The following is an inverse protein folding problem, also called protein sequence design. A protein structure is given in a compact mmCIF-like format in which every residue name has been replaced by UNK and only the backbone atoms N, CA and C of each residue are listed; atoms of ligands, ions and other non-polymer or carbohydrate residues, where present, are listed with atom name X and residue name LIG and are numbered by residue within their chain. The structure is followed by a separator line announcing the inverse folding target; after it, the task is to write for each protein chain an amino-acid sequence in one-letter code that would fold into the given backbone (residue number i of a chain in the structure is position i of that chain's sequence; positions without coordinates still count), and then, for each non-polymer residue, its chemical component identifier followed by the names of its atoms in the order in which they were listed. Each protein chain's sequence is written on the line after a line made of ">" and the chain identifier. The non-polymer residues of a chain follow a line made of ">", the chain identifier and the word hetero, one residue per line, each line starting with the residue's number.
data_IF_617283397749
#
_entry.id   IF_617283397749
#
_cell.length_a   1.000
_cell.length_b   1.000
_cell.length_c   1.000
_cell.angle_alpha   90.00
_cell.angle_beta   90.00
_cell.angle_gamma   90.00
#
_symmetry.space_group_name_H-M   'P 1'
#
loop_
_entity.id
_entity.type
_entity.pdbx_description
1 polymer ?
#
# COMPACT_ATOMS: atom_id res chain seq x y z
N UNK A 1 19.41 18.12 -18.31
CA UNK A 1 18.13 18.89 -18.76
C UNK A 1 16.86 18.68 -18.36
N UNK A 2 16.23 17.33 -18.47
CA UNK A 2 15.28 16.68 -18.35
C UNK A 2 15.02 16.49 -16.29
N UNK A 3 16.39 16.29 -15.78
CA UNK A 3 16.27 16.65 -14.64
C UNK A 3 16.23 18.01 -14.00
N UNK A 4 16.45 18.64 -15.14
CA UNK A 4 16.44 20.14 -13.86
C UNK A 4 15.19 20.49 -14.28
N UNK A 5 14.30 19.98 -15.32
CA UNK A 5 12.63 20.19 -15.32
C UNK A 5 11.48 19.82 -14.20
N UNK A 6 12.47 18.76 -13.66
CA UNK A 6 10.82 18.10 -13.04
C UNK A 6 11.80 18.30 -11.54
N UNK A 7 10.72 19.69 -10.93
CA UNK A 7 11.17 20.15 -9.63
C UNK A 7 10.75 19.06 -8.46
N UNK A 8 11.23 17.53 -8.70
CA UNK A 8 11.08 16.33 -7.98
C UNK A 8 12.62 16.00 -7.47
N UNK A 9 12.67 16.47 -6.02
CA UNK A 9 13.54 16.30 -4.73
C UNK A 9 14.43 14.66 -5.56
N UNK A 10 13.22 13.88 -5.60
CA UNK A 10 13.74 11.78 -5.80
C UNK A 10 14.76 12.00 -6.88
N UNK A 11 14.56 12.33 -8.21
CA UNK A 11 15.92 12.37 -9.70
C UNK A 11 16.94 12.91 -9.15
N UNK A 12 17.15 14.33 -8.12
CA UNK A 12 18.02 14.58 -7.78
C UNK A 12 18.97 13.79 -6.78
N UNK A 13 18.44 13.17 -5.77
CA UNK A 13 18.79 12.34 -5.14
C UNK A 13 19.38 11.12 -5.36
N UNK A 14 18.51 10.69 -6.57
CA UNK A 14 18.71 9.62 -7.80
C UNK A 14 20.14 9.63 -8.61
N UNK A 15 20.33 10.71 -9.12
CA UNK A 15 21.30 10.92 -9.51
C UNK A 15 22.44 11.36 -8.67
N UNK A 16 22.88 11.63 -7.73
CA UNK A 16 23.44 11.81 -6.72
C UNK A 16 24.16 10.92 -6.56
N UNK A 17 23.37 10.04 -5.92
CA UNK A 17 23.15 8.43 -5.75
C UNK A 17 23.99 7.41 -6.41
N UNK A 18 23.34 7.82 -8.19
CA UNK A 18 24.45 6.87 -9.11
C UNK A 18 25.77 7.58 -9.50
N UNK A 19 26.03 8.74 -9.42
CA UNK A 19 27.22 9.69 -9.27
C UNK A 19 28.08 8.40 -8.05
N UNK A 20 28.09 8.87 -7.29
CA UNK A 20 28.65 7.93 -5.68
C UNK A 20 28.95 6.71 -6.43
N UNK A 21 27.88 5.14 -6.82
CA UNK A 21 28.37 4.55 -7.11
C UNK A 21 29.15 4.47 -8.74
N UNK A 22 29.03 5.55 -9.48
CA UNK A 22 29.59 5.89 -10.71
C UNK A 22 31.14 5.67 -10.34
N UNK A 23 31.40 6.37 -9.24
CA UNK A 23 32.47 6.87 -9.21
C UNK A 23 33.36 5.86 -8.28
N UNK A 24 33.07 4.91 -7.32
CA UNK A 24 33.40 3.62 -6.91
C UNK A 24 33.06 2.26 -7.16
N UNK A 25 32.08 2.34 -8.42
CA UNK A 25 32.04 1.59 -9.10
C UNK A 25 33.30 0.43 -9.60
N UNK A 26 34.82 1.11 -10.08
CA UNK A 26 36.08 0.47 -10.91
C UNK A 26 36.80 0.16 -9.33
N UNK A 27 36.74 0.74 -8.35
CA UNK A 27 37.59 0.16 -6.97
C UNK A 27 37.01 -1.02 -6.38
N UNK A 28 35.50 -0.72 -5.96
CA UNK A 28 34.41 -2.13 -5.78
C UNK A 28 34.91 -3.51 -6.82
N UNK A 29 34.35 -2.89 -8.09
CA UNK A 29 34.42 -3.96 -9.20
C UNK A 29 36.42 -5.03 -9.23
N UNK A 30 37.41 -3.75 -8.93
CA UNK A 30 38.64 -4.58 -8.43
C UNK A 30 38.61 -5.65 -7.23
N UNK A 31 37.77 -5.14 -6.53
CA UNK A 31 38.21 -5.95 -5.11
C UNK A 31 37.06 -7.34 -5.50
N UNK A 32 35.98 -7.16 -5.54
CA UNK A 32 35.02 -8.45 -6.07
C UNK A 32 35.75 -9.38 -7.61
N UNK A 33 36.75 -8.65 -8.56
CA UNK A 33 37.41 -9.34 -9.77
C UNK A 33 38.58 -10.40 -8.96
N UNK A 34 38.84 -9.63 -7.71
CA UNK A 34 39.96 -10.86 -6.83
C UNK A 34 39.43 -12.15 -6.47
N UNK A 35 37.81 -12.38 -6.29
CA UNK A 35 37.27 -13.62 -6.37
C UNK A 35 37.68 -14.63 -7.77
N UNK A 36 37.09 -16.10 -7.42
CA UNK A 36 37.17 -16.83 -8.49
C UNK A 36 35.78 -16.54 -9.45
N UNK A 37 35.81 -16.61 -10.68
CA UNK A 37 34.24 -16.48 -11.21
C UNK A 37 33.38 -17.72 -10.61
N UNK A 38 33.91 -18.70 -10.05
CA UNK A 38 32.53 -20.20 -9.08
C UNK A 38 31.99 -19.36 -8.09
N UNK A 39 33.25 -18.71 -6.86
CA UNK A 39 32.75 -18.15 -6.04
C UNK A 39 32.35 -16.74 -6.21
N UNK A 40 32.12 -15.54 -7.29
CA UNK A 40 31.37 -15.05 -7.66
C UNK A 40 30.09 -15.15 -7.81
N UNK A 41 29.58 -16.27 -8.63
CA UNK A 41 28.31 -17.00 -9.03
C UNK A 41 27.82 -17.10 -7.64
N UNK A 42 28.43 -18.24 -6.80
CA UNK A 42 28.27 -18.46 -5.79
C UNK A 42 27.23 -17.15 -4.53
N UNK A 43 28.07 -16.05 -4.48
CA UNK A 43 28.11 -15.23 -3.64
C UNK A 43 27.00 -13.69 -4.44
N UNK A 44 26.92 -13.99 -5.86
CA UNK A 44 25.63 -12.85 -5.96
C UNK A 44 23.94 -12.60 -5.78
N UNK A 45 23.66 -14.29 -5.58
CA UNK A 45 22.63 -14.45 -4.87
C UNK A 45 22.40 -14.12 -3.20
N UNK A 46 23.35 -14.23 -2.52
CA UNK A 46 23.30 -14.02 -1.52
C UNK A 46 23.55 -12.30 -1.24
N UNK A 47 24.86 -11.57 -2.32
CA UNK A 47 24.96 -10.24 -2.06
C UNK A 47 23.21 -9.22 -2.59
N UNK A 48 22.60 -9.56 -3.83
CA UNK A 48 21.40 -9.74 -3.82
C UNK A 48 20.22 -9.60 -3.17
N UNK A 49 20.37 -10.96 -2.55
CA UNK A 49 19.42 -11.20 -0.70
C UNK A 49 19.77 -9.91 0.26
N UNK A 50 20.70 -10.21 0.22
CA UNK A 50 20.99 -8.87 1.62
C UNK A 50 20.84 -7.20 0.82
N UNK A 51 21.07 -7.11 0.03
CA UNK A 51 21.00 -5.44 -0.70
C UNK A 51 19.24 -5.16 -1.05
N UNK A 52 18.57 -6.87 -1.19
CA UNK A 52 16.81 -6.53 -0.95
C UNK A 52 16.39 -6.36 0.07
N UNK A 53 16.54 -6.98 1.06
CA UNK A 53 16.46 -7.18 2.55
C UNK A 53 16.53 -5.70 2.94
N UNK A 54 17.64 -5.13 3.05
CA UNK A 54 18.47 -4.05 3.41
C UNK A 54 17.51 -3.25 2.51
N UNK A 55 17.01 -2.81 1.30
CA UNK A 55 16.07 -1.88 1.37
C UNK A 55 14.67 -2.45 1.60
N UNK A 56 14.76 -3.28 2.19
CA UNK A 56 12.94 -3.73 2.60
C UNK A 56 12.90 -2.67 4.12
N UNK A 57 13.95 -3.23 4.90
CA UNK A 57 14.25 -2.90 5.80
C UNK A 57 14.15 -0.95 5.44
N UNK A 58 14.75 -0.50 4.92
CA UNK A 58 14.60 1.20 4.76
C UNK A 58 13.28 1.52 4.04
N UNK A 59 12.34 0.39 3.84
CA UNK A 59 10.74 0.97 3.09
C UNK A 59 10.28 1.01 4.21
N UNK A 60 10.46 0.45 5.51
CA UNK A 60 9.78 0.46 6.28
C UNK A 60 9.62 1.45 7.87
N UNK A 61 11.38 2.35 7.38
CA UNK A 61 12.01 2.77 8.45
C UNK A 61 11.38 4.32 8.40
N UNK A 62 10.88 4.97 7.80
CA UNK A 62 9.42 6.11 7.21
C UNK A 62 8.90 6.00 8.52
N UNK A 63 8.09 4.67 8.30
CA UNK A 63 6.65 4.53 9.16
C UNK A 63 6.92 4.28 10.39
N UNK A 64 8.47 4.39 11.12
CA UNK A 64 8.58 3.61 12.41
C UNK A 64 8.84 5.26 13.52
N UNK A 65 9.28 6.27 12.05
CA UNK A 65 9.47 7.79 12.66
C UNK A 65 8.54 8.50 13.11
N UNK A 66 8.05 8.57 14.31
CA UNK A 66 7.10 9.72 14.73
C UNK A 66 7.99 11.33 14.75
N UNK A 67 7.64 11.80 13.39
CA UNK A 67 8.21 12.88 13.28
C UNK A 67 7.50 13.86 13.65
N UNK A 68 8.44 14.46 14.35
CA UNK A 68 7.42 16.54 15.17
C UNK A 68 6.90 17.01 14.05
N UNK A 69 6.06 17.93 14.11
CA UNK A 69 4.97 18.35 13.60
C UNK A 69 5.84 19.82 12.80
N UNK A 70 7.09 20.22 13.38
CA UNK A 70 7.31 21.08 13.52
C UNK A 70 8.96 21.34 12.81
N UNK A 71 9.74 20.62 11.85
CA UNK A 71 10.36 20.29 11.44
C UNK A 71 10.63 21.93 10.46
N UNK A 72 11.94 22.51 10.35
CA UNK A 72 11.78 23.86 9.75
C UNK A 72 12.22 23.59 8.06
N UNK A 73 12.05 22.79 7.54
CA UNK A 73 12.68 22.46 6.10
C UNK A 73 10.82 22.24 5.28
N UNK A 74 11.15 22.51 3.90
CA UNK A 74 9.75 22.44 3.36
C UNK A 74 9.22 21.54 2.77
N UNK A 75 8.13 21.35 3.76
CA UNK A 75 7.78 19.57 3.86
C UNK A 75 6.23 19.86 3.82
N UNK A 76 5.10 20.46 3.38
CA UNK A 76 4.21 20.63 3.14
C UNK A 76 3.55 19.36 3.07
N UNK A 77 3.96 18.90 2.51
CA UNK A 77 4.22 17.54 1.53
C UNK A 77 5.08 15.93 2.11
N UNK A 78 5.61 15.93 3.04
CA UNK A 78 6.02 14.77 3.77
C UNK A 78 5.13 14.39 4.59
N UNK A 79 4.51 14.81 5.21
CA UNK A 79 3.05 14.35 6.76
C UNK A 79 2.15 13.46 5.87
N UNK A 80 1.61 14.49 4.41
CA UNK A 80 0.87 13.55 3.50
C UNK A 80 1.35 12.44 2.95
N UNK A 81 2.66 12.49 2.28
CA UNK A 81 3.32 10.94 1.49
C UNK A 81 3.55 9.81 3.22
N UNK A 82 4.06 10.66 4.31
CA UNK A 82 4.09 9.38 5.33
C UNK A 82 2.97 8.79 5.28
N UNK A 83 1.80 9.39 5.30
CA UNK A 83 0.28 9.06 5.89
C UNK A 83 -0.04 8.24 4.74
N UNK A 84 0.12 8.64 3.29
CA UNK A 84 -0.03 7.79 2.24
C UNK A 84 0.58 6.09 2.46
N UNK A 85 2.23 6.31 2.81
CA UNK A 85 2.77 5.64 2.71
C UNK A 85 1.98 4.22 3.74
N UNK A 86 1.92 4.92 5.07
CA UNK A 86 1.44 4.42 6.79
C UNK A 86 -0.42 3.58 6.09
N UNK A 87 -1.09 4.43 5.59
CA UNK A 87 -2.18 3.96 4.59
C UNK A 87 -2.30 2.63 3.81
N UNK A 88 -1.52 2.89 3.10
CA UNK A 88 -0.89 2.08 1.98
C UNK A 88 -0.36 0.29 2.54
N UNK A 89 0.22 0.67 3.21
CA UNK A 89 0.29 -0.01 4.46
C UNK A 89 -0.47 -0.74 4.53
N UNK A 90 -1.62 -0.13 5.56
CA UNK A 90 -2.17 -1.25 5.69
C UNK A 90 -3.34 -1.87 4.79
N UNK A 91 -3.47 -1.63 3.91
CA UNK A 91 -3.80 -2.13 2.71
C UNK A 91 -2.97 -3.65 2.47
N UNK A 92 -1.86 -2.98 2.15
CA UNK A 92 -0.57 -4.15 1.92
C UNK A 92 -0.87 -5.30 2.97
N UNK A 93 -1.23 -5.22 4.25
CA UNK A 93 -1.32 -6.01 5.40
C UNK A 93 -2.53 -6.65 5.51
N UNK A 94 -3.79 -5.79 4.38
CA UNK A 94 -5.21 -7.00 3.84
C UNK A 94 -4.65 -7.34 2.74
N UNK A 95 -3.97 -6.89 2.48
CA UNK A 95 -3.75 -7.91 0.34
C UNK A 95 -2.46 -7.96 0.17
N UNK A 96 -1.78 -9.39 1.31
CA UNK A 96 -0.58 -9.41 1.03
C UNK A 96 0.06 -10.33 -0.22
N UNK A 97 -1.00 -10.90 -0.48
CA UNK A 97 -0.81 -11.23 -2.25
C UNK A 97 -0.71 -10.25 -3.30
N UNK A 98 -1.62 -9.13 -3.07
CA UNK A 98 -1.90 -8.05 -4.14
C UNK A 98 -3.22 -7.98 -3.90
N UNK A 99 -3.92 -6.43 -4.16
CA UNK A 99 -5.12 -6.41 -4.48
C UNK A 99 -5.91 -6.33 -5.58
N UNK A 100 -4.57 -6.65 -7.00
CA UNK A 100 -4.80 -6.35 -8.46
C UNK A 100 -4.04 -5.20 -8.81
N UNK A 101 -4.00 -4.87 -10.30
CA UNK A 101 -3.55 -4.32 -11.28
C UNK A 101 -4.12 -3.31 -10.98
N UNK A 102 -3.93 -2.24 -10.99
CA UNK A 102 -4.38 -0.63 -10.89
C UNK A 102 -5.22 -0.46 -9.47
N UNK A 103 -5.62 -1.63 -8.94
CA UNK A 103 -6.65 -1.75 -7.66
C UNK A 103 -6.68 -0.67 -6.60
N UNK A 104 -5.11 0.13 -6.36
CA UNK A 104 -4.79 1.31 -5.35
C UNK A 104 -5.70 2.45 -5.13
N UNK A 105 -6.28 2.82 -6.20
CA UNK A 105 -7.17 3.92 -6.02
C UNK A 105 -8.27 3.17 -5.10
N UNK A 106 -9.15 2.64 -6.21
CA UNK A 106 -10.21 1.75 -5.68
C UNK A 106 -10.17 1.23 -3.84
N UNK A 107 -8.99 0.42 -3.75
CA UNK A 107 -9.20 0.27 -2.27
C UNK A 107 -8.68 1.13 -1.41
N UNK A 108 -8.01 2.22 -1.43
CA UNK A 108 -7.74 3.60 -0.89
C UNK A 108 -9.08 4.32 -0.72
N UNK A 109 -9.57 4.38 -1.77
CA UNK A 109 -10.68 4.94 -1.59
C UNK A 109 -11.84 4.47 -0.91
N UNK A 110 -11.98 3.15 -0.96
CA UNK A 110 -12.97 2.86 0.00
C UNK A 110 -12.54 2.12 0.95
N UNK A 111 -11.51 1.32 1.72
CA UNK A 111 -11.20 1.23 3.12
C UNK A 111 -10.32 1.52 3.97
N UNK A 112 -9.48 2.39 3.11
CA UNK A 112 -8.90 3.54 3.75
C UNK A 112 -9.55 5.16 4.30
N UNK A 113 -10.30 5.17 3.08
CA UNK A 113 -11.18 6.90 3.18
C UNK A 113 -12.59 6.26 3.19
N UNK A 114 -13.38 5.51 3.08
CA UNK A 114 -14.44 5.32 3.03
C UNK A 114 -15.61 6.30 2.01
N UNK A 115 -15.05 6.27 0.86
CA UNK A 115 -15.13 7.04 -0.29
C UNK A 115 -16.12 6.64 -1.80
N UNK A 116 -16.36 7.19 -2.41
CA UNK A 116 -17.45 6.64 -3.11
C UNK A 116 -16.35 7.47 -5.06
N UNK A 117 -14.97 8.00 -4.68
CA UNK A 117 -14.68 8.93 -5.61
C UNK A 117 -13.18 8.62 -5.63
N UNK A 118 -12.12 8.53 -6.99
CA UNK A 118 -10.86 8.53 -6.77
C UNK A 118 -10.26 9.47 -5.97
N UNK A 119 -9.86 9.26 -5.08
CA UNK A 119 -8.81 10.04 -4.17
C UNK A 119 -7.57 10.42 -5.00
N UNK A 120 -6.48 8.90 -4.54
CA UNK A 120 -5.35 8.93 -5.36
C UNK A 120 -5.24 7.85 -6.52
N UNK A 121 -4.25 8.06 -7.19
CA UNK A 121 -3.62 6.81 -8.10
C UNK A 121 -2.68 6.11 -7.97
N UNK A 122 -1.72 6.42 -6.50
CA UNK A 122 -0.42 6.72 -6.42
C UNK A 122 0.32 6.49 -5.08
N UNK A 123 0.63 5.62 -3.95
CA UNK A 123 0.85 6.01 -2.67
C UNK A 123 2.63 6.69 -2.68
N UNK A 124 2.79 7.59 -3.84
CA UNK A 124 4.09 8.04 -4.14
C UNK A 124 5.15 7.44 -4.00
N UNK A 125 4.95 5.85 -4.05
CA UNK A 125 5.77 5.24 -3.97
C UNK A 125 5.60 3.64 -4.66
N UNK A 126 6.39 3.56 -5.88
CA UNK A 126 6.53 2.54 -6.58
C UNK A 126 6.36 1.36 -5.63
N UNK A 127 7.55 0.90 -4.73
CA UNK A 127 7.42 0.02 -4.38
C UNK A 127 6.04 -0.90 -3.18
N UNK A 128 6.01 0.52 -2.45
CA UNK A 128 4.41 0.49 -1.30
C UNK A 128 2.97 0.00 -3.16
N UNK A 129 3.06 0.48 -4.20
CA UNK A 129 2.43 0.30 -5.38
C UNK A 129 2.58 -1.15 -5.66
N UNK A 130 3.69 -1.67 -5.83
CA UNK A 130 4.30 -2.81 -6.67
C UNK A 130 3.50 -3.57 -5.14
N UNK A 131 4.04 -3.67 -3.98
CA UNK A 131 3.51 -4.86 -3.16
C UNK A 131 2.41 -4.47 -2.77
N UNK A 132 1.44 -3.25 -2.94
CA UNK A 132 -0.20 -3.46 -2.83
C UNK A 132 -0.87 -4.43 -3.86
N UNK A 133 -0.80 -3.85 -4.84
CA UNK A 133 -0.91 -3.82 -6.10
C UNK A 133 -0.70 -5.77 -6.83
N UNK A 134 0.49 -6.07 -6.86
CA UNK A 134 0.97 -7.24 -7.38
C UNK A 134 1.39 -8.27 -5.85
N UNK A 135 1.28 -7.73 -4.51
CA UNK A 135 1.50 -8.33 -3.35
C UNK A 135 3.48 -8.31 -3.14
N UNK A 136 3.25 -8.79 -1.56
CA UNK A 136 4.84 -8.92 -1.19
C UNK A 136 5.67 -9.74 -1.42
N UNK A 137 5.11 -10.40 -2.26
CA UNK A 137 5.62 -11.46 -2.75
C UNK A 137 6.46 -11.54 -4.36
N UNK A 138 5.68 -10.35 -4.74
CA UNK A 138 6.09 -9.83 -6.27
C UNK A 138 6.91 -8.82 -5.59
N UNK A 139 7.25 -8.36 -4.89
CA UNK A 139 8.21 -6.80 -4.31
C UNK A 139 9.40 -7.63 -4.59
N UNK A 140 9.31 -8.48 -3.57
CA UNK A 140 10.43 -9.41 -3.15
C UNK A 140 11.04 -9.91 -4.67
N UNK A 141 10.52 -10.37 -5.42
CA UNK A 141 10.69 -11.26 -6.58
C UNK A 141 11.43 -9.48 -7.32
N UNK A 142 10.68 -9.02 -7.40
CA UNK A 142 11.30 -7.66 -7.88
C UNK A 142 12.61 -6.66 -7.70
N UNK A 143 12.73 -6.65 -6.37
CA UNK A 143 14.05 -6.83 -5.50
C UNK A 143 15.16 -7.63 -5.85
N UNK A 144 14.73 -8.84 -5.77
CA UNK A 144 15.61 -9.87 -6.09
C UNK A 144 16.56 -9.84 -7.61
N UNK A 145 15.69 -9.92 -8.48
CA UNK A 145 16.01 -9.19 -9.84
C UNK A 145 17.13 -8.09 -9.96
N UNK A 146 15.86 -6.83 -9.39
CA UNK A 146 16.76 -5.44 -9.71
C UNK A 146 18.40 -5.88 -8.85
N UNK A 147 18.61 -6.13 -7.75
CA UNK A 147 19.32 -6.51 -7.11
C UNK A 147 20.66 -7.55 -7.87
N UNK A 148 20.05 -8.30 -8.15
CA UNK A 148 20.82 -9.02 -9.23
C UNK A 148 21.59 -8.78 -10.33
N UNK A 149 20.74 -7.94 -11.15
CA UNK A 149 21.08 -7.23 -11.98
C UNK A 149 21.79 -5.98 -11.79
N UNK A 150 22.25 -5.50 -11.01
CA UNK A 150 22.91 -4.15 -10.30
C UNK A 150 24.35 -5.17 -9.67
N UNK A 151 24.12 -5.78 -9.03
CA UNK A 151 25.73 -7.25 -8.81
C UNK A 151 25.98 -7.26 -10.16
N UNK A 152 25.32 -7.94 -11.34
CA UNK A 152 25.63 -7.93 -12.48
C UNK A 152 26.50 -6.53 -12.89
N UNK A 153 26.05 -6.08 -13.37
CA UNK A 153 25.98 -4.44 -14.12
C UNK A 153 27.38 -4.17 -13.08
N UNK A 154 27.74 -4.39 -12.00
CA UNK A 154 28.41 -3.89 -11.07
C UNK A 154 30.16 -4.85 -11.30
N UNK A 155 30.00 -6.08 -11.21
CA UNK A 155 31.24 -7.20 -11.78
C UNK A 155 31.83 -6.58 -13.16
N UNK A 156 30.85 -6.04 -14.36
CA UNK A 156 30.93 -5.65 -15.42
C UNK A 156 31.19 -4.20 -15.56
N UNK A 157 31.10 -3.58 -14.43
CA UNK A 157 31.61 -1.93 -14.41
C UNK A 157 32.84 -1.09 -15.35
N UNK A 158 33.62 -2.30 -15.70
CA UNK A 158 34.89 -1.59 -17.15
C UNK A 158 34.10 -1.51 -18.34
N UNK A 159 32.84 -2.48 -18.48
CA UNK A 159 32.15 -1.71 -19.62
C UNK A 159 31.12 -0.55 -19.45
N UNK A 160 31.24 0.62 -20.22
CA UNK A 160 30.84 1.59 -20.29
C UNK A 160 28.76 1.25 -20.03
N UNK A 161 28.24 0.32 -20.71
CA UNK A 161 27.42 0.50 -21.13
C UNK A 161 26.76 -0.38 -19.83
N UNK A 162 27.62 -1.33 -19.12
CA UNK A 162 27.13 -2.22 -18.02
C UNK A 162 27.18 -0.95 -16.63
N UNK A 163 28.20 0.08 -16.33
CA UNK A 163 28.12 0.81 -15.96
C UNK A 163 27.05 2.15 -15.82
N UNK A 164 26.58 2.61 -17.04
CA UNK A 164 25.22 3.28 -17.68
C UNK A 164 24.07 2.48 -17.29
N UNK A 165 23.88 1.30 -17.25
CA UNK A 165 23.31 0.19 -16.53
C UNK A 165 23.20 0.37 -15.37
N UNK A 166 24.19 0.19 -14.15
CA UNK A 166 23.96 0.42 -12.84
C UNK A 166 23.99 2.36 -12.65
N UNK A 167 23.95 2.56 -12.98
CA UNK A 167 23.81 4.02 -12.44
C UNK A 167 22.54 4.12 -12.92
N UNK A 168 21.56 3.92 -14.16
CA UNK A 168 20.42 3.63 -14.38
C UNK A 168 19.64 3.13 -12.94
N UNK A 169 19.79 1.53 -12.97
CA UNK A 169 19.23 1.07 -12.04
C UNK A 169 19.55 1.71 -10.51
N UNK A 170 20.53 2.11 -10.23
CA UNK A 170 20.86 3.21 -8.81
C UNK A 170 19.21 4.24 -8.76
N UNK A 171 19.58 4.98 -9.98
CA UNK A 171 18.57 6.70 -10.27
C UNK A 171 17.05 5.87 -9.88
N UNK A 172 16.98 4.69 -10.81
CA UNK A 172 15.10 4.22 -10.98
C UNK A 172 14.70 3.65 -9.07
N UNK A 173 15.88 3.21 -8.67
CA UNK A 173 15.61 2.36 -7.29
C UNK A 173 15.13 3.63 -6.53
N UNK A 174 16.56 4.57 -6.25
CA UNK A 174 16.10 6.00 -5.26
C UNK A 174 14.81 6.45 -5.99
N UNK A 175 15.02 7.02 -6.99
CA UNK A 175 13.68 7.81 -7.64
C UNK A 175 12.34 7.43 -7.38
N UNK A 176 12.36 5.60 -7.21
CA UNK A 176 10.75 4.87 -7.08
C UNK A 176 10.59 4.87 -5.71
N UNK A 177 11.26 5.35 -4.35
CA UNK A 177 11.06 5.79 -3.49
C UNK A 177 10.37 6.74 -2.97
N UNK A 178 10.30 8.02 -3.90
CA UNK A 178 9.72 9.07 -3.93
C UNK A 178 8.25 9.47 -5.13
N UNK A 179 8.60 8.59 -6.19
CA UNK A 179 7.61 9.07 -7.56
C UNK A 179 7.91 7.77 -8.72
N UNK A 180 6.54 7.04 -9.04
CA UNK A 180 6.86 6.24 -9.60
C UNK A 180 5.20 5.47 -9.95
N UNK A 181 4.32 6.04 -10.47
CA UNK A 181 3.36 5.23 -10.42
C UNK A 181 2.94 4.28 -11.56
N UNK A 182 3.24 2.90 -10.77
CA UNK A 182 3.21 1.30 -11.72
C UNK A 182 2.34 1.54 -12.72
N UNK A 183 1.01 1.91 -12.91
CA UNK A 183 -0.21 1.63 -13.91
C UNK A 183 -0.30 3.13 -14.37
N UNK A 184 -0.15 4.43 -13.78
CA UNK A 184 -0.61 5.70 -13.55
C UNK A 184 0.16 5.68 -14.96
N UNK A 185 1.60 5.87 -15.21
CA UNK A 185 2.84 6.26 -16.22
C UNK A 185 2.80 5.40 -17.39
N UNK A 186 2.69 6.10 -18.73
CA UNK A 186 3.04 5.74 -19.85
C UNK A 186 4.73 4.93 -19.90
N UNK A 187 5.31 5.91 -19.22
CA UNK A 187 6.91 5.40 -19.21
C UNK A 187 7.18 4.13 -18.11
N UNK A 188 6.17 3.41 -17.75
CA UNK A 188 6.91 2.13 -16.77
C UNK A 188 7.48 1.51 -17.61
N UNK A 189 7.04 1.09 -19.53
CA UNK A 189 8.87 0.11 -19.50
C UNK A 189 10.09 0.53 -20.07
N UNK A 190 10.01 1.91 -19.28
CA UNK A 190 11.24 2.76 -19.10
C UNK A 190 12.12 2.02 -18.19
N UNK A 191 11.41 2.05 -17.07
CA UNK A 191 11.82 0.83 -15.73
C UNK A 191 13.09 0.13 -16.10
N UNK A 192 12.18 -1.00 -17.30
CA UNK A 192 13.11 -2.43 -17.48
C UNK A 192 14.06 -2.03 -18.32
N UNK A 193 14.49 -0.87 -19.06
CA UNK A 193 15.52 -0.77 -19.58
C UNK A 193 16.70 -0.84 -19.11
N UNK A 194 17.08 -0.47 -18.19
CA UNK A 194 18.62 -0.59 -17.59
C UNK A 194 18.55 -2.38 -17.28
N UNK A 195 17.63 -3.01 -16.54
CA UNK A 195 17.15 -4.58 -16.31
C UNK A 195 18.08 -5.06 -18.18
N UNK A 196 17.48 -4.61 -18.79
CA UNK A 196 17.65 -5.20 -20.51
C UNK A 196 19.26 -4.74 -20.88
N UNK A 197 20.01 -3.70 -20.45
CA UNK A 197 21.10 -3.29 -20.42
C UNK A 197 22.15 -4.05 -19.64
N UNK A 198 21.64 -4.70 -18.87
CA UNK A 198 22.44 -5.54 -17.84
C UNK A 198 22.92 -6.87 -18.34
N UNK A 199 24.29 -7.22 -18.53
CA UNK A 199 24.86 -8.38 -19.44
C UNK A 199 23.97 -9.68 -18.73
N UNK A 200 24.00 -10.37 -19.75
CA UNK A 200 22.76 -11.90 -19.93
C UNK A 200 23.82 -12.67 -18.73
N UNK A 201 23.17 -12.81 -17.54
CA UNK A 201 23.20 -14.00 -16.47
C UNK A 201 22.44 -15.31 -16.71
N UNK A 202 22.82 -16.13 -17.04
CA UNK A 202 22.15 -17.39 -16.72
C UNK A 202 21.44 -17.06 -15.00
N UNK A 203 20.30 -17.75 -15.03
CA UNK A 203 19.34 -17.62 -13.90
C UNK A 203 20.00 -18.63 -13.27
N UNK A 204 20.64 -18.83 -12.31
CA UNK A 204 21.02 -19.88 -11.36
C UNK A 204 20.24 -20.71 -11.21
N UNK A 205 20.07 -22.59 -10.69
CA UNK A 205 18.97 -23.33 -11.03
C UNK A 205 18.42 -22.56 -9.40
N UNK A 206 19.14 -22.78 -8.82
CA UNK A 206 18.99 -21.69 -7.42
C UNK A 206 17.72 -20.53 -7.22
N UNK A 207 18.29 -19.63 -8.01
CA UNK A 207 17.64 -18.31 -8.64
C UNK A 207 15.88 -19.19 -8.69
N UNK A 208 16.20 -19.88 -9.93
CA UNK A 208 14.52 -20.87 -10.47
C UNK A 208 13.97 -21.55 -9.37
N UNK A 209 14.41 -21.99 -8.44
CA UNK A 209 14.03 -22.56 -7.45
C UNK A 209 13.26 -21.57 -6.22
N UNK A 210 14.04 -20.79 -5.47
CA UNK A 210 13.33 -19.30 -5.33
C UNK A 210 12.22 -19.40 -5.51
N UNK A 211 12.10 -18.53 -7.32
CA UNK A 211 11.06 -17.89 -7.94
C UNK A 211 9.77 -19.04 -7.72
N UNK A 212 10.12 -20.37 -8.34
CA UNK A 212 9.07 -21.47 -7.68
C UNK A 212 8.55 -21.76 -6.68
N UNK A 213 9.37 -21.82 -5.32
CA UNK A 213 9.34 -21.52 -3.96
C UNK A 213 8.46 -20.39 -4.13
N UNK A 214 8.62 -18.86 -4.39
CA UNK A 214 8.03 -18.07 -3.94
C UNK A 214 6.44 -18.08 -4.70
N UNK A 215 6.39 -18.83 -5.72
CA UNK A 215 5.26 -18.97 -6.46
C UNK A 215 4.45 -20.02 -5.72
N UNK A 216 4.63 -21.22 -5.61
CA UNK A 216 4.01 -22.23 -4.69
C UNK A 216 3.46 -21.38 -3.59
N UNK A 217 4.24 -20.74 -3.02
CA UNK A 217 4.11 -20.32 -1.55
C UNK A 217 2.47 -19.32 -1.30
N UNK A 218 2.99 -18.13 -2.65
CA UNK A 218 1.72 -17.59 -3.33
C UNK A 218 0.40 -18.29 -3.28
N UNK A 219 0.94 -19.93 -4.05
CA UNK A 219 -0.78 -20.37 -4.33
C UNK A 219 -0.66 -21.09 -2.64
N UNK A 220 -0.57 -21.37 -1.60
CA UNK A 220 -0.57 -21.97 -0.94
C UNK A 220 -1.29 -20.78 0.47
N UNK A 221 -1.09 -19.69 0.03
CA UNK A 221 -1.37 -18.53 0.82
C UNK A 221 -3.09 -18.07 0.33
N UNK A 222 -3.22 -17.98 -0.60
CA UNK A 222 -4.24 -17.43 -1.63
C UNK A 222 -5.62 -17.84 -1.04
N UNK A 223 -5.79 -18.95 -0.24
CA UNK A 223 -7.07 -19.25 0.25
C UNK A 223 -7.37 -18.18 1.27
N UNK A 224 -6.31 -17.51 2.31
CA UNK A 224 -6.61 -16.51 3.02
C UNK A 224 -6.70 -15.79 3.02
N UNK A 225 -6.45 -15.12 1.49
CA UNK A 225 -6.76 -13.51 0.99
C UNK A 225 -8.29 -13.63 0.08
N UNK A 226 -8.38 -15.08 0.12
CA UNK A 226 -9.59 -15.10 -1.63
C UNK A 226 -10.80 -14.04 -0.71
N UNK A 227 -11.14 -14.19 0.24
CA UNK A 227 -12.54 -13.76 1.20
C UNK A 227 -12.81 -11.99 0.95
N UNK A 228 -11.23 -11.43 0.77
CA UNK A 228 -11.18 -9.96 0.88
C UNK A 228 -10.91 -9.44 -0.32
N UNK A 229 -10.05 -10.04 -1.31
CA UNK A 229 -10.51 -9.88 -2.56
C UNK A 229 -11.46 -10.15 -3.19
N UNK A 230 -12.35 -11.01 -3.22
CA UNK A 230 -13.83 -11.23 -3.89
C UNK A 230 -14.89 -10.36 -2.83
N UNK A 231 -14.54 -9.46 -1.83
CA UNK A 231 -15.37 -8.62 -1.52
C UNK A 231 -14.96 -7.26 -2.53
N UNK A 232 -13.86 -6.90 -2.32
CA UNK A 232 -13.49 -5.81 -2.89
C UNK A 232 -13.74 -6.32 -5.02
N UNK A 233 -13.63 -7.02 -5.16
CA UNK A 233 -14.04 -6.78 -6.22
C UNK A 233 -15.52 -7.17 -6.56
N UNK A 234 -16.67 -7.06 -5.67
CA UNK A 234 -17.91 -7.07 -5.73
C UNK A 234 -18.15 -5.54 -5.22
N UNK A 235 -17.79 -5.21 -4.49
CA UNK A 235 -17.95 -3.80 -4.17
C UNK A 235 -17.50 -2.53 -4.89
N UNK A 236 -15.45 -3.00 -6.03
CA UNK A 236 -14.96 -2.08 -7.36
C UNK A 236 -15.69 -2.63 -7.80
N UNK A 237 -16.81 -3.49 -8.38
CA UNK A 237 -17.29 -3.58 -9.87
C UNK A 237 -17.77 -2.38 -10.67
N UNK A 238 -17.24 -2.02 -11.84
CA UNK A 238 -17.79 -0.98 -12.32
C UNK A 238 -16.92 0.62 -11.78
N UNK A 239 -15.98 0.49 -11.01
CA UNK A 239 -15.48 1.51 -10.36
C UNK A 239 -14.71 2.13 -11.57
N UNK A 240 -14.49 3.62 -11.41
CA UNK A 240 -14.70 4.66 -10.94
C UNK A 240 -16.15 5.15 -10.83
N UNK A 241 -17.19 4.09 -11.90
CA UNK A 241 -18.49 4.64 -12.93
C UNK A 241 -19.21 4.31 -11.56
N UNK A 242 -19.45 3.27 -11.05
CA UNK A 242 -20.45 2.90 -9.92
C UNK A 242 -20.68 3.36 -8.87
N UNK A 243 -21.14 3.51 -7.84
CA UNK A 243 -21.29 3.98 -6.64
C UNK A 243 -20.57 2.60 -5.17
N UNK A 244 -20.04 2.57 -4.26
CA UNK A 244 -20.07 1.50 -3.70
C UNK A 244 -21.53 1.54 -2.53
N UNK A 245 -22.04 2.20 -2.50
CA UNK A 245 -23.55 2.22 -1.89
C UNK A 245 -24.65 1.62 -2.67
N UNK A 246 -24.41 1.73 -3.73
CA UNK A 246 -25.33 0.50 -5.16
C UNK A 246 -24.62 -0.40 -5.16
N UNK A 247 -23.85 -1.25 -3.79
CA UNK A 247 -23.63 -2.80 -4.01
C UNK A 247 -24.69 -3.65 -3.21
N UNK A 248 -25.20 -4.33 -3.86
CA UNK A 248 -26.29 -4.95 -3.27
C UNK A 248 -26.01 -6.07 -2.08
N UNK A 249 -26.29 -5.42 -0.63
CA UNK A 249 -26.04 -6.17 0.72
C UNK A 249 -25.84 -7.85 0.36
N UNK A 250 -26.51 -8.37 -0.51
CA UNK A 250 -27.00 -9.78 -1.15
C UNK A 250 -26.06 -10.40 -1.75
N UNK A 251 -25.10 -9.76 -1.84
CA UNK A 251 -23.83 -9.92 -2.96
C UNK A 251 -22.70 -10.28 -1.93
N UNK A 252 -22.75 -9.58 -0.42
CA UNK A 252 -21.45 -9.82 0.07
C UNK A 252 -22.17 -10.91 1.16
N UNK A 253 -23.30 -11.18 1.52
CA UNK A 253 -23.74 -12.10 2.15
C UNK A 253 -22.92 -13.67 1.94
N UNK A 254 -22.52 -14.31 1.26
CA UNK A 254 -21.87 -15.24 0.89
C UNK A 254 -20.60 -15.21 1.40
N UNK A 255 -19.97 -14.18 1.66
CA UNK A 255 -18.49 -14.30 2.29
C UNK A 255 -18.41 -13.95 4.04
N UNK A 256 -19.49 -13.75 4.68
CA UNK A 256 -19.72 -13.94 5.84
C UNK A 256 -19.02 -15.40 6.56
N UNK A 257 -19.43 -16.64 5.98
CA UNK A 257 -19.05 -18.20 6.39
C UNK A 257 -17.46 -18.29 6.35
N UNK A 258 -17.29 -17.53 5.31
CA UNK A 258 -15.78 -17.42 5.03
C UNK A 258 -14.67 -16.58 5.43
N UNK A 259 -15.16 -15.61 6.47
CA UNK A 259 -14.85 -14.38 7.27
C UNK A 259 -14.65 -15.12 8.70
N UNK A 260 -15.83 -15.63 8.65
CA UNK A 260 -16.21 -16.45 10.19
C UNK A 260 -14.98 -17.50 10.25
N UNK A 261 -14.57 -18.05 9.36
CA UNK A 261 -13.48 -19.01 8.88
C UNK A 261 -12.39 -18.57 8.96
N UNK A 262 -11.56 -17.01 8.50
CA UNK A 262 -10.44 -16.30 8.77
C UNK A 262 -9.98 -16.33 10.26
N UNK A 263 -11.27 -15.87 10.95
CA UNK A 263 -11.67 -15.44 12.29
C UNK A 263 -11.51 -16.53 13.73
N UNK A 264 -11.88 -17.73 12.73
CA UNK A 264 -11.20 -18.94 13.55
C UNK A 264 -9.99 -19.76 13.77
N UNK A 265 -9.50 -19.09 12.19
CA UNK A 265 -7.54 -19.85 12.03
C UNK A 265 -6.56 -18.63 12.50
N UNK A 266 -7.35 -17.10 12.10
CA UNK A 266 -6.34 -16.16 12.47
C UNK A 266 -7.42 -15.41 13.86
N UNK A 267 -7.64 -15.55 15.12
CA UNK A 267 -8.09 -15.03 15.91
C UNK A 267 -7.72 -13.13 16.38
N UNK A 268 -6.24 -13.29 15.44
CA UNK A 268 -5.84 -12.02 15.51
C UNK A 268 -5.66 -10.44 14.08
N UNK A 269 -6.75 -11.19 13.29
CA UNK A 269 -6.89 -11.12 12.04
C UNK A 269 -7.51 -9.83 12.14
N UNK A 270 -7.15 -8.39 11.75
CA UNK A 270 -8.22 -7.27 11.84
C UNK A 270 -9.02 -6.73 10.44
N UNK A 271 -8.40 -7.41 9.65
CA UNK A 271 -9.24 -7.48 7.88
C UNK A 271 -10.51 -8.13 8.20
N UNK A 272 -10.67 -9.33 8.67
CA UNK A 272 -11.59 -9.73 8.92
C UNK A 272 -12.90 -9.85 9.82
N UNK A 273 -12.56 -8.84 10.76
CA UNK A 273 -13.16 -8.02 11.42
C UNK A 273 -14.20 -7.18 11.19
N UNK A 274 -12.99 -5.82 10.69
CA UNK A 274 -13.49 -4.78 9.82
C UNK A 274 -14.12 -5.08 8.50
N UNK A 275 -13.89 -6.11 8.01
CA UNK A 275 -15.23 -6.57 6.48
C UNK A 275 -16.58 -6.98 7.25
N UNK A 276 -16.04 -7.95 8.05
CA UNK A 276 -17.76 -8.23 8.70
C UNK A 276 -18.39 -6.40 9.29
N UNK A 277 -17.62 -5.96 9.88
CA UNK A 277 -18.66 -4.76 10.32
C UNK A 277 -18.74 -3.68 8.84
N UNK A 278 -18.13 -3.72 7.80
CA UNK A 278 -18.65 -2.99 7.13
C UNK A 278 -20.20 -3.35 6.35
N UNK A 279 -19.56 -5.12 5.94
CA UNK A 279 -21.42 -5.99 5.55
C UNK A 279 -22.59 -5.54 6.56
N UNK A 280 -22.12 -5.53 7.65
CA UNK A 280 -23.19 -5.45 8.64
C UNK A 280 -23.63 -3.53 8.45
N UNK A 281 -22.72 -2.47 7.77
CA UNK A 281 -23.45 -1.51 7.80
C UNK A 281 -24.10 -1.27 6.68
N UNK A 282 -23.79 -2.21 5.49
CA UNK A 282 -24.77 -2.22 4.30
C UNK A 282 -25.88 -2.82 4.53
N UNK A 283 -25.79 -3.64 5.44
CA UNK A 283 -26.87 -4.68 6.14
C UNK A 283 -28.04 -3.07 6.95
N UNK A 284 -27.37 -2.52 7.49
CA UNK A 284 -27.77 -1.57 8.57
C UNK A 284 -28.32 -2.33 9.23
N UNK A 285 -27.63 -3.60 10.10
CA UNK A 285 -26.93 -4.07 11.34
C UNK A 285 -26.18 -2.99 12.39
N UNK A 286 -26.34 -1.73 12.62
CA UNK A 286 -25.78 -1.08 13.76
C UNK A 286 -25.25 -1.76 14.42
N UNK A 287 -26.03 -2.18 14.87
CA UNK A 287 -25.42 -2.95 16.58
C UNK A 287 -24.35 -3.99 15.90
N UNK A 288 -24.45 -4.81 15.49
CA UNK A 288 -23.42 -5.85 14.88
C UNK A 288 -21.97 -5.37 14.33
N UNK A 289 -22.31 -4.15 13.21
CA UNK A 289 -21.32 -3.13 12.81
C UNK A 289 -20.46 -3.01 14.02
N UNK A 290 -21.09 -2.07 14.72
CA UNK A 290 -20.61 -1.55 16.24
C UNK A 290 -19.62 -2.64 16.55
N UNK A 291 -19.64 -3.69 17.04
CA UNK A 291 -19.24 -4.93 18.01
C UNK A 291 -18.29 -5.27 17.04
N UNK A 292 -18.49 -5.49 15.65
CA UNK A 292 -17.27 -5.56 14.80
C UNK A 292 -15.88 -4.99 14.91
N UNK A 293 -16.54 -3.61 14.39
CA UNK A 293 -15.43 -2.79 13.84
C UNK A 293 -14.73 -2.16 15.32
N UNK A 294 -15.41 -2.26 16.62
CA UNK A 294 -15.04 -1.71 18.02
C UNK A 294 -13.81 -3.29 18.33
N UNK A 295 -14.16 -4.81 18.09
CA UNK A 295 -13.19 -5.55 17.65
C UNK A 295 -11.66 -4.74 17.04
N UNK A 296 -11.72 -4.41 15.95
CA UNK A 296 -11.18 -4.01 14.54
C UNK A 296 -9.98 -2.55 15.34
N UNK A 297 -10.75 -1.99 15.96
CA UNK A 297 -10.31 -0.54 16.11
C UNK A 297 -9.41 -0.71 17.57
N UNK A 298 -10.06 -1.90 18.41
CA UNK A 298 -8.97 -2.53 19.29
C UNK A 298 -7.15 -3.11 18.69
N UNK A 299 -7.48 -3.63 17.78
CA UNK A 299 -6.62 -4.49 16.94
C UNK A 299 -5.45 -3.36 16.05
N UNK A 300 -5.94 -2.28 15.68
CA UNK A 300 -5.24 -1.19 15.02
C UNK A 300 -5.97 0.18 14.98
N UNK A 301 -5.60 0.29 16.37
CA UNK A 301 -6.14 2.04 16.78
C UNK A 301 -6.05 3.38 16.14
N UNK A 302 -4.70 3.08 14.94
CA UNK A 302 -4.88 4.27 14.13
C UNK A 302 -5.04 4.30 12.45
N UNK A 303 -5.85 2.77 12.43
CA UNK A 303 -6.45 2.56 11.25
C UNK A 303 -7.72 3.79 10.61
N UNK A 304 -7.61 4.64 9.86
CA UNK A 304 -8.35 5.36 9.29
C UNK A 304 -9.87 5.23 8.89
N UNK A 305 -9.65 3.83 8.32
CA UNK A 305 -10.84 3.32 7.91
C UNK A 305 -11.86 2.93 9.02
N UNK A 306 -11.27 1.86 9.46
CA UNK A 306 -11.75 1.11 11.27
C UNK A 306 -12.44 2.44 11.79
N UNK A 307 -11.64 3.51 11.97
CA UNK A 307 -12.08 5.02 13.21
C UNK A 307 -13.59 5.11 12.73
N UNK A 308 -13.27 5.66 11.19
CA UNK A 308 -14.27 6.45 10.17
C UNK A 308 -15.43 5.16 10.50
N UNK A 309 -15.59 4.31 9.96
CA UNK A 309 -16.47 3.35 10.33
C UNK A 309 -16.82 3.19 11.24
N UNK A 310 -16.43 3.14 12.43
CA UNK A 310 -16.56 2.52 13.38
C UNK A 310 -17.83 3.97 14.29
N UNK A 311 -16.88 5.23 14.08
CA UNK A 311 -17.74 6.83 14.33
C UNK A 311 -18.99 6.47 13.78
N UNK A 312 -19.10 6.60 12.74
CA UNK A 312 -20.74 6.71 11.94
C UNK A 312 -21.70 5.66 12.13
N UNK A 313 -20.73 4.01 12.58
CA UNK A 313 -21.74 2.84 13.05
C UNK A 313 -22.20 3.42 14.54
N UNK A 314 -21.37 4.24 15.17
CA UNK A 314 -22.22 4.43 16.61
C UNK A 314 -23.53 5.78 16.73
N UNK A 315 -22.93 6.13 15.53
CA UNK A 315 -23.89 7.48 15.37
C UNK A 315 -25.17 7.13 14.43
N UNK A 316 -24.90 5.99 13.68
CA UNK A 316 -26.42 4.91 13.04
C UNK A 316 -26.73 3.88 14.19
N UNK A 317 -26.18 3.80 15.12
CA UNK A 317 -26.71 2.85 15.92
C UNK A 317 -27.30 3.79 17.29
N UNK A 318 -27.16 5.11 17.60
CA UNK A 318 -28.06 5.98 18.08
C UNK A 318 -26.95 6.08 19.60
N UNK A 319 -25.67 5.74 19.37
CA UNK A 319 -24.74 5.43 20.35
C UNK A 319 -23.62 7.16 20.36
N UNK A 320 -24.32 8.10 20.18
CA UNK A 320 -23.77 9.55 19.85
C UNK A 320 -22.79 10.14 20.74
N UNK A 321 -22.67 9.96 21.78
CA UNK A 321 -21.95 9.98 22.78
C UNK A 321 -20.75 9.04 22.64
N UNK A 322 -20.39 8.22 21.99
CA UNK A 322 -19.61 7.19 22.16
C UNK A 322 -18.88 7.53 21.19
N UNK A 323 -19.41 8.10 20.20
CA UNK A 323 -19.24 8.55 18.90
C UNK A 323 -18.23 9.59 18.73
N UNK A 324 -18.52 10.80 19.59
CA UNK A 324 -17.78 11.78 19.41
C UNK A 324 -16.07 11.96 19.88
N UNK A 325 -15.42 11.43 20.28
CA UNK A 325 -13.89 11.04 20.68
C UNK A 325 -13.49 10.68 19.26
N UNK A 326 -14.30 10.02 18.30
CA UNK A 326 -13.82 8.96 17.46
C UNK A 326 -13.95 10.42 15.80
N UNK A 327 -15.44 11.12 16.32
CA UNK A 327 -16.17 11.83 15.14
C UNK A 327 -14.37 13.18 15.17
N UNK A 328 -14.91 13.85 16.74
CA UNK A 328 -13.56 14.96 16.86
C UNK A 328 -12.27 14.98 16.13
N UNK A 329 -11.81 13.46 16.05
CA UNK A 329 -10.67 13.04 15.47
C UNK A 329 -10.54 12.83 13.58
N UNK A 330 -11.72 12.93 13.38
CA UNK A 330 -12.25 13.17 11.66
C UNK A 330 -12.58 14.71 11.07
N UNK A 331 -11.22 14.78 10.37
CA UNK A 331 -11.18 16.39 9.90
C UNK A 331 -12.76 16.58 9.57
N UNK A 332 -13.42 15.87 8.54
CA UNK A 332 -14.47 15.48 7.84
C UNK A 332 -15.68 15.59 8.37
N UNK A 333 -15.72 14.91 9.77
CA UNK A 333 -16.44 14.79 10.46
C UNK A 333 -17.92 15.70 10.48
N UNK A 334 -17.61 17.33 10.49
CA UNK A 334 -19.06 17.90 10.06
C UNK A 334 -19.58 17.69 8.62
N UNK A 335 -18.80 17.96 7.51
CA UNK A 335 -19.09 17.71 6.21
C UNK A 335 -20.14 16.73 5.94
N UNK A 336 -19.22 15.44 6.03
CA UNK A 336 -19.76 14.14 6.31
C UNK A 336 -21.24 14.03 7.32
N UNK A 337 -21.32 14.57 8.27
CA UNK A 337 -22.95 14.00 8.78
C UNK A 337 -23.90 15.38 8.50
N UNK A 338 -23.67 16.56 8.41
CA UNK A 338 -24.16 17.52 7.45
C UNK A 338 -24.91 16.96 6.01
N UNK A 339 -24.12 16.46 5.23
CA UNK A 339 -24.34 15.07 3.92
C UNK A 339 -25.44 14.02 4.20
N UNK A 340 -25.02 13.45 5.44
CA UNK A 340 -25.42 12.14 5.85
C UNK A 340 -27.15 12.62 6.53
N UNK A 341 -27.10 14.27 7.02
CA UNK A 341 -28.50 14.50 7.41
C UNK A 341 -29.74 15.26 6.61
N UNK A 342 -28.49 15.39 5.15
CA UNK A 342 -29.75 15.68 3.95
C UNK A 342 -29.82 14.22 3.06
N UNK A 343 -29.02 13.81 3.36
CA UNK A 343 -29.17 12.22 2.03
C UNK A 343 -30.33 10.94 2.88
N UNK A 344 -29.92 10.98 3.96
CA UNK A 344 -31.06 9.85 4.55
C UNK A 344 -32.41 9.87 4.76
N UNK A 345 -32.98 11.17 4.72
CA UNK A 345 -34.23 11.73 4.22
C UNK A 345 -34.43 11.01 2.71
N UNK A 346 -33.76 11.15 1.58
CA UNK A 346 -33.72 10.69 0.29
C UNK A 346 -34.30 8.95 0.10
N UNK A 347 -33.60 8.45 1.15
CA UNK A 347 -33.35 7.57 1.50
C UNK A 347 -34.56 6.46 2.28
N UNK A 348 -35.60 7.47 2.48
CA UNK A 348 -36.90 6.95 3.67
C UNK A 348 -35.90 6.98 5.06
N UNK A 349 -35.22 7.02 5.32
CA UNK A 349 -34.79 6.95 6.91
C UNK A 349 -34.24 8.34 7.80
N UNK A 350 -35.39 9.09 7.93
CA UNK A 350 -35.87 10.47 8.82
C UNK A 350 -34.67 10.00 10.11
N UNK A 351 -35.37 9.32 10.35
CA UNK A 351 -34.19 8.36 11.90
C UNK A 351 -32.82 8.33 12.07
N UNK A 352 -32.46 8.42 10.91
CA UNK A 352 -30.72 8.00 10.40
C UNK A 352 -30.23 9.86 10.56
N UNK A 353 -31.52 10.28 10.03
CA UNK A 353 -31.00 11.57 9.27
C UNK A 353 -31.06 12.79 10.74
N UNK A 354 -31.91 12.58 11.43
CA UNK A 354 -32.09 12.77 13.33
C UNK A 354 -30.84 12.11 13.89
N UNK A 355 -30.29 11.40 14.02
CA UNK A 355 -29.30 10.90 14.76
C UNK A 355 -27.99 11.49 14.13
N UNK A 356 -27.90 11.74 12.28
CA UNK A 356 -26.80 12.72 12.07
C UNK A 356 -26.83 14.38 12.70
N UNK A 357 -27.70 14.93 12.67
CA UNK A 357 -28.15 15.86 12.91
C UNK A 357 -27.99 16.10 14.50
N UNK A 358 -28.19 15.50 14.91
CA UNK A 358 -28.01 15.27 16.51
C UNK A 358 -26.35 14.61 17.35
N UNK A 359 -25.80 14.39 16.40
CA UNK A 359 -23.61 14.12 16.36
C UNK A 359 -23.44 15.40 16.09
N UNK A 360 -24.10 16.05 14.92
CA UNK A 360 -23.90 17.19 14.39
C UNK A 360 -23.51 18.19 15.62
N UNK A 361 -24.80 18.36 16.19
CA UNK A 361 -25.06 19.72 17.49
C UNK A 361 -23.85 19.17 18.71
N UNK A 362 -24.33 17.93 18.97
CA UNK A 362 -22.74 17.27 20.14
C UNK A 362 -21.47 17.54 19.97
N UNK A 363 -21.31 17.41 18.53
CA UNK A 363 -19.56 17.83 17.93
C UNK A 363 -19.05 19.35 18.79
N UNK A 364 -20.16 19.97 18.56
CA UNK A 364 -20.23 21.73 18.34
C UNK A 364 -20.54 22.39 19.85
N UNK A 365 -21.15 21.00 20.62
CA UNK A 365 -21.55 21.72 21.90
C UNK A 365 -20.33 21.66 22.99
N UNK A 366 -20.08 23.06 23.13
CA UNK A 366 -18.89 22.89 24.52
C UNK A 366 -18.70 21.94 25.36
N UNK A 367 -17.57 20.96 25.77
CA UNK A 367 -17.40 19.82 26.53
C UNK A 367 -17.82 20.14 28.17
#
# INVERSE_FOLDING_TARGET
>A
LAVLQTREYGAWIGLMAALIVWILSPWATRRLRALAPTQRARLTPFVAGALSLGFLLLLGFPTLLDLPQHLPIPWENLHTRLEYARNTLYLIADFPLGGGFASLSGLYSRYILGIAHVFITSSHNLYLDLAQEQGVLALGAFLYLWSAAAVGALLEAENPFARAALAGLVVLAVHGLFEAPLYASPALPLLFLPLALAPPRTVSRGSAYGLLAVFLLSMLLLPLQLPVTRQAQIELQGWPRTRPEQTAPEALQPLIPAYERTRRLLPHDFAAQYRLGLIALQERDFSAAVTHLQDAQHRKPAHPGVRKALAYALVWDGQVRQALPLLRALPEAEQDLRNYAHWWPTQGRTDLAARAQAALEALFAAP
#
